data_IF_876377915569
#
_entry.id   IF_876377915569
#
_cell.length_a   1.000
_cell.length_b   1.000
_cell.length_c   1.000
_cell.angle_alpha   90.00
_cell.angle_beta   90.00
_cell.angle_gamma   90.00
#
_symmetry.space_group_name_H-M   'P 1'
#
loop_
_entity.id
_entity.type
_entity.pdbx_description
1 polymer ?
#
# COMPACT_ATOMS: atom_id res chain seq x y z
N UNK A 1 -10.81 10.38 -27.69
CA UNK A 1 -9.70 9.83 -27.63
C UNK A 1 -8.98 10.42 -26.20
N UNK A 2 -8.42 11.33 -26.54
CA UNK A 2 -7.71 12.00 -25.16
C UNK A 2 -8.24 12.40 -23.71
N UNK A 3 -10.13 12.37 -23.85
CA UNK A 3 -11.33 11.84 -22.41
C UNK A 3 -11.12 10.67 -21.97
N UNK A 4 -10.97 9.48 -23.29
CA UNK A 4 -11.23 8.00 -22.86
C UNK A 4 -9.63 7.37 -22.38
N UNK A 5 -8.49 8.44 -22.90
CA UNK A 5 -6.94 8.17 -22.11
C UNK A 5 -7.05 8.84 -20.85
N UNK A 6 -7.37 9.62 -20.39
CA UNK A 6 -7.23 10.35 -19.29
C UNK A 6 -8.75 9.41 -18.47
N UNK A 7 -9.43 9.07 -18.78
CA UNK A 7 -10.17 7.89 -17.97
C UNK A 7 -9.66 6.69 -17.21
N UNK A 8 -8.56 6.18 -18.74
CA UNK A 8 -8.10 4.91 -18.37
C UNK A 8 -6.53 5.35 -17.60
N UNK A 9 -6.34 6.64 -17.15
CA UNK A 9 -4.84 6.62 -16.41
C UNK A 9 -5.87 6.93 -15.14
N UNK A 10 -6.96 7.71 -14.69
CA UNK A 10 -7.35 8.22 -13.55
C UNK A 10 -8.11 6.53 -12.75
N UNK A 11 -8.60 5.83 -13.72
CA UNK A 11 -9.08 4.14 -13.57
C UNK A 11 -7.75 3.51 -12.71
N UNK A 12 -6.50 3.78 -13.88
CA UNK A 12 -5.25 2.85 -13.30
C UNK A 12 -4.86 3.24 -12.01
N UNK A 13 -4.81 4.30 -11.85
CA UNK A 13 -4.60 5.55 -10.48
C UNK A 13 -5.62 4.97 -9.62
N UNK A 14 -6.71 5.24 -9.52
CA UNK A 14 -7.68 4.44 -8.65
C UNK A 14 -7.36 3.01 -8.28
N UNK A 15 -7.47 2.21 -9.42
CA UNK A 15 -7.15 0.50 -8.84
C UNK A 15 -6.06 0.66 -8.04
N UNK A 16 -4.76 1.05 -8.57
CA UNK A 16 -3.67 0.65 -8.05
C UNK A 16 -3.92 1.38 -6.37
N UNK A 17 -4.28 2.95 -6.56
CA UNK A 17 -4.59 3.26 -5.01
C UNK A 17 -5.40 2.03 -3.99
N UNK A 18 -6.22 1.66 -4.40
CA UNK A 18 -7.14 0.65 -4.17
C UNK A 18 -6.32 -0.58 -3.44
N UNK A 19 -5.80 -1.10 -4.85
CA UNK A 19 -4.49 -2.11 -4.20
C UNK A 19 -3.57 -1.99 -3.01
N UNK A 20 -3.24 -0.93 -2.88
CA UNK A 20 -2.42 -0.09 -2.51
C UNK A 20 -2.93 -0.31 -0.51
N UNK A 21 -4.30 0.42 -0.96
CA UNK A 21 -4.67 0.21 0.53
C UNK A 21 -5.06 -0.94 1.27
N UNK A 22 -5.69 -1.86 0.23
CA UNK A 22 -6.15 -3.09 0.43
C UNK A 22 -5.02 -4.21 1.16
N UNK A 23 -3.45 -4.08 0.43
CA UNK A 23 -2.28 -4.54 0.93
C UNK A 23 -1.77 -4.03 2.12
N UNK A 24 -1.83 -2.62 2.40
CA UNK A 24 -1.31 -2.31 3.13
C UNK A 24 -1.86 -2.33 4.60
N UNK A 25 -3.46 -2.71 4.60
CA UNK A 25 -4.65 -2.94 5.36
C UNK A 25 -3.94 -4.18 6.07
N UNK A 26 -3.82 -5.49 5.27
CA UNK A 26 -3.27 -6.65 5.25
C UNK A 26 -2.27 -6.98 6.14
N UNK A 27 -0.93 -5.89 5.76
CA UNK A 27 0.20 -6.19 6.24
C UNK A 27 0.28 -5.17 7.46
N UNK A 28 -0.70 -4.43 7.57
CA UNK A 28 -0.77 -3.96 9.56
C UNK A 28 -1.66 -4.52 10.52
N UNK A 29 -2.32 -5.68 10.28
CA UNK A 29 -3.41 -6.21 10.90
C UNK A 29 -2.77 -6.36 12.31
N UNK A 30 -3.53 -6.56 13.63
CA UNK A 30 -2.90 -7.28 14.48
C UNK A 30 -3.01 -8.68 14.76
N UNK A 31 -1.84 -9.21 15.03
CA UNK A 31 -1.65 -10.41 15.68
C UNK A 31 -2.31 -11.16 16.55
N UNK A 32 -3.01 -12.03 16.39
CA UNK A 32 -3.67 -12.80 18.12
C UNK A 32 -2.04 -13.40 18.57
N UNK A 33 -1.58 -14.21 19.53
CA UNK A 33 -0.92 -15.10 19.78
C UNK A 33 -1.63 -16.49 19.69
N UNK A 34 -1.05 -16.88 18.63
CA UNK A 34 -1.28 -18.26 18.26
C UNK A 34 -0.67 -19.41 19.07
N UNK A 35 -0.86 -19.83 20.04
CA UNK A 35 -0.56 -21.06 20.64
C UNK A 35 -0.04 -20.75 21.59
N UNK A 36 0.04 -19.20 22.24
CA UNK A 36 1.45 -19.31 23.30
C UNK A 36 0.61 -19.01 24.64
N UNK A 37 -0.62 -18.90 25.28
CA UNK A 37 -1.24 -19.17 25.97
C UNK A 37 -0.69 -18.89 27.36
N UNK A 38 0.12 -19.98 28.13
CA UNK A 38 0.39 -20.01 29.52
C UNK A 38 2.10 -18.94 29.46
N UNK A 39 2.64 -19.24 28.38
CA UNK A 39 3.83 -19.37 28.25
C UNK A 39 4.52 -18.04 27.61
N UNK A 40 3.23 -17.25 26.92
CA UNK A 40 2.96 -15.88 26.38
C UNK A 40 3.72 -14.69 27.68
N UNK A 41 3.12 -14.99 29.01
CA UNK A 41 3.80 -13.84 30.09
C UNK A 41 5.19 -14.04 29.78
N UNK A 42 6.25 -15.91 30.44
CA UNK A 42 7.18 -15.66 30.36
C UNK A 42 8.04 -15.41 29.06
N UNK A 43 7.94 -15.28 27.76
CA UNK A 43 8.79 -14.73 26.58
C UNK A 43 8.59 -13.47 26.59
N UNK A 44 7.64 -12.60 26.85
CA UNK A 44 7.53 -11.17 27.18
C UNK A 44 8.44 -10.89 28.24
N UNK A 45 8.78 -11.16 29.15
CA UNK A 45 9.34 -11.29 30.46
C UNK A 45 10.64 -11.39 30.11
N UNK A 46 10.97 -12.14 29.49
CA UNK A 46 12.54 -12.99 29.45
C UNK A 46 12.92 -12.11 28.24
N UNK A 47 12.33 -11.74 26.92
CA UNK A 47 12.51 -10.22 26.56
C UNK A 47 12.85 -9.16 27.15
N UNK A 48 11.91 -8.46 28.05
CA UNK A 48 11.62 -7.35 29.14
C UNK A 48 13.72 -7.90 29.49
N UNK A 49 13.37 -8.58 29.81
CA UNK A 49 14.88 -8.51 31.02
C UNK A 49 16.12 -8.76 30.15
N UNK A 50 15.99 -8.76 28.37
CA UNK A 50 17.24 -8.43 27.84
C UNK A 50 17.63 -6.81 28.18
N UNK A 51 19.05 -6.17 27.68
CA UNK A 51 19.54 -4.93 27.15
C UNK A 51 18.70 -4.08 26.47
N UNK A 52 18.27 -3.13 26.69
CA UNK A 52 17.05 -2.53 25.48
C UNK A 52 17.51 -2.68 24.31
N UNK A 53 18.83 -2.42 23.63
CA UNK A 53 19.58 -2.42 22.59
C UNK A 53 19.89 -3.76 21.88
N UNK A 54 19.52 -4.97 22.89
CA UNK A 54 19.41 -6.26 22.17
C UNK A 54 18.12 -6.56 21.83
N UNK A 55 16.69 -6.30 22.58
CA UNK A 55 15.28 -6.66 22.04
C UNK A 55 14.80 -7.04 20.75
N UNK A 56 15.40 -5.69 20.05
CA UNK A 56 14.54 -5.97 18.85
C UNK A 56 16.09 -6.74 17.60
N UNK A 57 17.16 -6.69 18.16
CA UNK A 57 17.78 -7.64 17.34
C UNK A 57 17.09 -9.37 17.69
N UNK A 58 16.63 -9.78 18.99
CA UNK A 58 16.58 -10.70 19.26
C UNK A 58 14.86 -11.18 18.29
N UNK A 59 14.07 -10.18 18.24
CA UNK A 59 12.37 -9.93 18.12
C UNK A 59 12.79 -10.42 16.72
N UNK A 60 13.48 -9.65 15.52
CA UNK A 60 14.48 -9.66 14.62
C UNK A 60 14.31 -10.58 14.05
N UNK A 61 15.36 -11.80 14.84
CA UNK A 61 16.06 -12.70 14.53
C UNK A 61 14.82 -13.91 14.37
N UNK A 62 13.72 -13.59 15.41
CA UNK A 62 12.44 -14.51 15.85
C UNK A 62 11.76 -14.16 14.67
N UNK A 63 11.34 -13.00 14.02
CA UNK A 63 10.97 -13.21 12.45
C UNK A 63 11.51 -13.66 11.38
N UNK A 64 12.90 -13.53 11.26
CA UNK A 64 13.60 -13.93 10.01
C UNK A 64 13.77 -15.70 10.61
N UNK A 65 13.33 -16.33 11.45
CA UNK A 65 13.43 -17.84 11.35
C UNK A 65 11.99 -18.31 11.50
N UNK A 66 11.03 -17.65 11.61
CA UNK A 66 9.55 -17.81 11.88
C UNK A 66 8.96 -18.91 12.91
N UNK A 67 9.66 -18.15 13.98
CA UNK A 67 8.82 -18.55 15.05
C UNK A 67 7.86 -17.34 15.82
N UNK A 68 7.01 -18.19 15.37
CA UNK A 68 5.40 -17.23 15.25
C UNK A 68 5.03 -17.89 16.97
N UNK A 69 5.26 -18.56 17.56
CA UNK A 69 5.30 -18.65 19.23
C UNK A 69 6.20 -17.10 19.99
N UNK A 70 7.72 -16.38 19.56
CA UNK A 70 8.13 -15.81 19.78
C UNK A 70 7.58 -14.40 19.31
N UNK A 71 7.27 -14.56 18.28
CA UNK A 71 6.40 -13.30 17.22
C UNK A 71 5.05 -13.20 17.99
N UNK A 72 4.24 -13.92 17.81
CA UNK A 72 2.74 -14.02 18.70
C UNK A 72 2.49 -13.40 19.94
N UNK A 73 3.43 -13.94 21.32
CA UNK A 73 4.06 -13.61 22.16
C UNK A 73 4.05 -12.33 22.59
N UNK A 74 4.96 -12.05 21.78
CA UNK A 74 5.60 -10.23 21.80
C UNK A 74 4.46 -9.23 21.17
N UNK A 75 4.57 -9.36 19.68
CA UNK A 75 3.88 -8.53 18.72
C UNK A 75 2.29 -8.66 19.00
N UNK A 76 1.69 -9.75 19.30
CA UNK A 76 0.71 -9.53 19.75
C UNK A 76 -0.33 -9.71 21.23
N UNK A 77 0.68 -8.60 21.85
CA UNK A 77 1.02 -8.51 23.81
C UNK A 77 0.56 -7.08 23.33
N UNK A 78 0.77 -6.66 24.91
CA UNK A 78 0.90 -4.77 25.00
C UNK A 78 2.89 -4.79 24.97
N UNK A 79 3.31 -3.70 24.49
CA UNK A 79 4.36 -3.41 24.08
C UNK A 79 5.07 -3.41 25.24
N UNK A 80 4.93 -2.65 26.62
CA UNK A 80 5.60 -2.50 27.46
C UNK A 80 6.02 -4.09 28.22
N UNK A 81 5.01 -4.50 28.15
CA UNK A 81 5.06 -6.21 28.73
C UNK A 81 6.62 -6.60 28.47
N UNK A 82 7.21 -6.62 27.17
CA UNK A 82 7.96 -7.32 26.16
C UNK A 82 8.91 -6.19 26.59
N UNK A 83 8.79 -4.80 27.05
CA UNK A 83 9.75 -3.89 26.97
C UNK A 83 10.66 -2.89 25.66
N UNK A 84 9.29 -2.70 25.08
CA UNK A 84 9.35 -2.31 23.80
C UNK A 84 8.47 -1.07 23.53
N UNK A 85 8.71 -0.33 22.88
CA UNK A 85 7.82 0.45 22.99
C UNK A 85 6.68 0.66 21.50
N UNK A 86 5.46 1.55 21.90
CA UNK A 86 4.86 1.13 20.66
C UNK A 86 4.47 1.24 19.22
N UNK A 87 5.88 1.96 19.26
CA UNK A 87 6.40 2.30 17.66
C UNK A 87 7.36 1.47 17.12
N UNK A 88 7.79 0.69 18.15
CA UNK A 88 8.99 -0.27 17.77
C UNK A 88 8.25 -1.78 17.26
N UNK A 89 7.13 -2.27 17.92
CA UNK A 89 6.04 -3.23 17.37
C UNK A 89 5.02 -2.83 16.30
N UNK A 90 5.43 -1.61 16.47
CA UNK A 90 4.18 -1.63 14.89
C UNK A 90 5.01 -1.60 13.67
N UNK A 91 6.56 -1.27 13.33
CA UNK A 91 7.69 -1.70 13.12
C UNK A 91 8.03 -3.20 12.42
N UNK A 92 8.09 -3.72 13.80
CA UNK A 92 8.32 -5.26 13.94
C UNK A 92 6.94 -6.11 13.35
N UNK A 93 5.63 -6.01 13.83
CA UNK A 93 4.89 -6.52 13.07
C UNK A 93 4.44 -6.01 11.53
N UNK A 94 4.75 -4.91 11.07
CA UNK A 94 4.85 -4.91 9.71
C UNK A 94 5.74 -6.11 9.18
N UNK A 95 7.17 -5.78 9.62
CA UNK A 95 8.37 -6.84 9.12
C UNK A 95 7.90 -8.22 9.29
N UNK A 96 7.10 -8.17 10.42
CA UNK A 96 6.13 -9.74 10.69
C UNK A 96 5.85 -10.25 9.12
N UNK A 97 4.67 -9.22 8.92
CA UNK A 97 4.08 -9.50 7.50
C UNK A 97 4.32 -9.73 6.46
N UNK A 98 5.43 -8.84 6.34
CA UNK A 98 6.22 -8.62 5.04
C UNK A 98 6.94 -9.77 4.79
N UNK A 99 6.89 -10.63 5.62
CA UNK A 99 8.04 -12.39 5.77
C UNK A 99 7.13 -13.14 5.71
N UNK A 100 5.87 -12.99 6.62
CA UNK A 100 4.73 -14.11 6.40
C UNK A 100 4.03 -13.98 5.05
N UNK A 101 4.12 -12.88 4.35
CA UNK A 101 3.58 -12.96 2.73
C UNK A 101 4.27 -12.16 2.04
N UNK A 102 5.20 -12.63 1.70
CA UNK A 102 6.28 -11.58 0.80
C UNK A 102 5.79 -11.13 -0.32
N UNK A 103 4.91 -12.22 -0.64
CA UNK A 103 4.46 -12.00 -2.33
C UNK A 103 3.20 -10.61 -1.72
N UNK A 104 2.65 -10.26 -0.97
CA UNK A 104 1.85 -9.09 -0.47
C UNK A 104 2.60 -8.13 -0.35
N UNK A 105 3.82 -8.45 0.11
CA UNK A 105 5.00 -7.13 -0.15
C UNK A 105 5.28 -6.95 -1.06
N UNK A 106 5.77 -7.70 -1.91
CA UNK A 106 6.23 -7.32 -3.49
C UNK A 106 5.54 -6.92 -4.35
N UNK A 107 4.13 -7.32 -4.16
CA UNK A 107 2.80 -6.81 -4.84
C UNK A 107 2.16 -5.29 -4.57
N UNK A 108 2.64 -4.61 -3.35
CA UNK A 108 2.62 -3.78 -2.62
C UNK A 108 3.50 -2.85 -3.12
N UNK A 109 5.00 -3.12 -3.03
CA UNK A 109 5.92 -2.49 -3.83
C UNK A 109 5.90 -2.04 -5.38
N UNK A 110 5.06 -3.24 -5.76
CA UNK A 110 5.12 -3.31 -7.36
C UNK A 110 3.74 -2.24 -7.54
N UNK A 111 2.87 -1.65 -6.70
CA UNK A 111 1.56 -1.23 -7.30
C UNK A 111 1.99 0.06 -6.73
N UNK A 112 2.99 0.44 -5.48
CA UNK A 112 3.52 1.63 -5.54
C UNK A 112 4.15 2.70 -6.36
N UNK A 113 5.14 1.65 -6.72
CA UNK A 113 6.19 2.20 -7.86
C UNK A 113 5.47 2.14 -9.76
N UNK A 114 4.55 1.79 -9.48
CA UNK A 114 3.20 1.79 -10.67
C UNK A 114 3.02 3.11 -10.63
N UNK A 115 2.46 3.32 -9.51
CA UNK A 115 1.36 4.92 -9.31
C UNK A 115 2.14 5.62 -9.54
N UNK A 116 3.89 5.75 -8.97
CA UNK A 116 4.92 6.68 -9.28
C UNK A 116 4.70 7.02 -10.29
N UNK A 117 4.98 5.75 -11.18
CA UNK A 117 5.21 5.54 -12.94
C UNK A 117 4.21 6.38 -13.58
N UNK A 118 3.08 6.37 -13.06
CA UNK A 118 2.01 7.06 -13.76
C UNK A 118 1.63 8.52 -13.49
N UNK A 119 1.93 9.09 -12.46
CA UNK A 119 2.33 10.28 -12.06
C UNK A 119 3.41 11.24 -12.85
N UNK A 120 4.73 10.45 -12.83
CA UNK A 120 5.71 10.71 -13.67
C UNK A 120 5.71 11.01 -15.10
N UNK A 121 5.12 9.77 -15.73
CA UNK A 121 4.93 9.40 -17.09
C UNK A 121 3.32 10.30 -17.93
N UNK A 122 2.26 10.30 -16.97
CA UNK A 122 1.35 10.56 -17.60
C UNK A 122 1.53 12.48 -18.37
N UNK A 123 1.50 13.24 -17.41
CA UNK A 123 2.19 14.16 -18.34
C UNK A 123 2.39 14.36 -19.78
N UNK A 124 3.64 13.84 -20.27
CA UNK A 124 4.35 13.63 -21.04
C UNK A 124 3.42 13.23 -22.36
N UNK A 125 2.59 12.19 -22.33
CA UNK A 125 1.69 11.71 -23.30
C UNK A 125 0.56 12.41 -23.31
N UNK A 126 0.00 12.81 -22.15
CA UNK A 126 -0.87 14.03 -22.41
C UNK A 126 -0.49 15.33 -23.52
N UNK A 127 0.49 15.27 -23.19
CA UNK A 127 1.44 16.26 -24.02
C UNK A 127 1.85 16.37 -25.59
N UNK A 128 2.03 14.80 -25.60
CA UNK A 128 2.51 14.56 -27.36
C UNK A 128 0.91 14.30 -28.15
N UNK A 129 0.22 14.37 -27.10
CA UNK A 129 -1.38 13.81 -27.36
C UNK A 129 -2.30 15.05 -28.35
N UNK A 130 -1.87 16.36 -27.17
CA UNK A 130 -2.34 17.44 -27.57
C UNK A 130 -1.82 18.09 -29.24
N UNK A 131 -0.39 17.76 -28.94
CA UNK A 131 0.37 18.46 -30.09
C UNK A 131 -0.30 17.54 -31.27
N UNK A 132 -0.28 16.02 -31.28
CA UNK A 132 -1.27 15.33 -32.61
C UNK A 132 -2.50 15.68 -32.60
N UNK A 133 -3.19 16.51 -31.43
CA UNK A 133 -4.90 16.56 -31.77
C UNK A 133 -4.57 18.08 -32.31
N UNK A 134 -3.94 18.91 -31.96
CA UNK A 134 -3.82 20.18 -32.75
C UNK A 134 -4.52 21.50 -31.38
N UNK A 135 -5.24 20.68 -31.03
CA UNK A 135 -6.07 21.84 -29.83
C UNK A 135 -5.78 21.08 -28.72
N UNK A 136 -6.43 21.82 -27.14
CA UNK A 136 -7.20 21.38 -26.24
C UNK A 136 -8.11 20.83 -26.23
N UNK A 137 -8.19 19.32 -25.45
CA UNK A 137 -9.81 18.36 -25.65
C UNK A 137 -10.75 19.17 -25.45
N UNK A 138 -11.04 19.84 -24.22
CA UNK A 138 -11.99 20.50 -23.47
C UNK A 138 -12.67 21.77 -25.03
N UNK A 139 -11.75 22.03 -26.09
CA UNK A 139 -12.21 23.27 -27.02
C UNK A 139 -12.67 22.27 -28.06
N UNK A 140 -12.07 20.80 -28.36
CA UNK A 140 -12.62 20.49 -29.17
C UNK A 140 -13.88 19.70 -28.76
N UNK A 141 -14.18 19.14 -28.07
CA UNK A 141 -15.36 18.49 -27.25
C UNK A 141 -16.86 19.41 -27.44
N UNK A 142 -16.07 21.03 -26.39
CA UNK A 142 -17.03 22.21 -26.86
C UNK A 142 -17.56 22.27 -28.56
N UNK A 143 -16.70 22.20 -29.24
CA UNK A 143 -16.80 22.61 -30.92
C UNK A 143 -17.48 21.13 -31.24
N UNK A 144 -17.55 20.09 -31.16
CA UNK A 144 -18.31 19.10 -31.35
C UNK A 144 -19.79 18.82 -30.92
N UNK A 145 -19.98 19.19 -29.59
CA UNK A 145 -20.92 19.60 -28.82
C UNK A 145 -21.63 20.85 -29.43
N UNK A 146 -21.00 21.68 -29.81
CA UNK A 146 -21.82 23.02 -31.03
C UNK A 146 -22.41 22.97 -32.39
N UNK A 147 -21.53 21.62 -32.93
CA UNK A 147 -21.85 21.00 -34.02
C UNK A 147 -23.10 20.04 -34.32
N UNK A 148 -22.89 19.29 -33.30
CA UNK A 148 -24.29 18.22 -32.99
C UNK A 148 -25.53 19.47 -32.69
N UNK A 149 -25.80 20.14 -32.00
CA UNK A 149 -26.67 21.02 -31.63
C UNK A 149 -27.15 21.58 -33.04
N UNK A 150 -25.97 21.93 -34.00
CA UNK A 150 -26.31 22.76 -34.82
C UNK A 150 -26.91 21.88 -36.39
N UNK A 151 -26.56 20.47 -36.08
CA UNK A 151 -27.35 19.67 -36.94
C UNK A 151 -28.41 19.52 -37.11
N UNK A 152 -28.69 19.32 -35.54
CA UNK A 152 -30.07 18.88 -34.83
C UNK A 152 -31.05 19.91 -35.37
N UNK A 153 -30.72 21.22 -35.02
CA UNK A 153 -31.54 22.50 -35.55
C UNK A 153 -32.30 22.50 -36.77
N UNK A 154 -31.09 21.63 -37.60
CA UNK A 154 -31.30 21.90 -39.46
C UNK A 154 -32.19 20.56 -39.89
N UNK A 155 -32.29 19.63 -38.82
CA UNK A 155 -33.05 18.59 -39.64
C UNK A 155 -34.75 18.60 -38.93
N UNK A 156 -35.13 20.01 -39.21
CA UNK A 156 -36.73 20.24 -38.75
C UNK A 156 -37.12 21.20 -40.18
#
# INVERSE_FOLDING_TARGET
MTANLAKRFDSATAGLTRVIEGLERDLSQPIEGRGVGAMAGEIRAHVKALDEGARMGFIQKAIEAGDDRTCGAVLGGVPYLSGITPQMQEILLRLYHEKSNPRAAKQLRAAKAGLELLGDRGPLIFKEMEKAVGAKQAKVQQLRAAKAAAEKSFVV
#
